data_IF_181798907692
#
_entry.id   IF_181798907692
#
_cell.length_a   1.000
_cell.length_b   1.000
_cell.length_c   1.000
_cell.angle_alpha   90.00
_cell.angle_beta   90.00
_cell.angle_gamma   90.00
#
_symmetry.space_group_name_H-M   'P 1'
#
loop_
_entity.id
_entity.type
_entity.pdbx_description
1 polymer ?
#
# COMPACT_ATOMS: atom_id res chain seq x y z
N UNK A 1 28.89 -2.64 -9.82
CA UNK A 1 27.96 -3.52 -9.02
C UNK A 1 26.65 -3.19 -9.69
N UNK A 2 26.14 -5.02 -9.75
CA UNK A 2 24.73 -4.61 -10.69
C UNK A 2 24.05 -4.69 -10.04
N UNK A 3 22.37 -4.70 -10.24
CA UNK A 3 21.67 -4.91 -9.12
C UNK A 3 21.18 -5.64 -8.19
N UNK A 4 21.24 -6.77 -8.95
CA UNK A 4 21.10 -7.71 -7.90
C UNK A 4 21.52 -7.19 -6.65
N UNK A 5 22.62 -7.23 -6.75
CA UNK A 5 23.82 -6.66 -5.91
C UNK A 5 23.31 -5.86 -4.86
N UNK A 6 23.06 -4.86 -5.38
CA UNK A 6 22.51 -3.16 -4.74
C UNK A 6 21.29 -3.78 -4.02
N UNK A 7 20.34 -4.40 -4.40
CA UNK A 7 18.72 -4.99 -4.10
C UNK A 7 19.26 -5.48 -2.35
N UNK A 8 20.23 -6.35 -3.27
CA UNK A 8 20.24 -7.44 -1.73
C UNK A 8 20.87 -6.25 -0.69
N UNK A 9 22.30 -5.49 -0.82
CA UNK A 9 22.85 -4.53 0.02
C UNK A 9 21.49 -3.77 0.60
N UNK A 10 20.76 -3.22 -0.03
CA UNK A 10 19.72 -2.45 0.18
C UNK A 10 18.65 -3.04 1.65
N UNK A 11 18.27 -4.50 1.30
CA UNK A 11 17.39 -5.38 1.94
C UNK A 11 18.66 -5.72 3.60
N UNK A 12 19.70 -5.99 3.60
CA UNK A 12 20.73 -6.29 4.42
C UNK A 12 20.69 -4.90 5.65
N UNK A 13 20.87 -3.47 5.09
CA UNK A 13 21.04 -2.22 5.64
C UNK A 13 19.86 -2.09 6.40
N UNK A 14 18.55 -2.56 5.45
CA UNK A 14 17.44 -2.22 6.46
C UNK A 14 17.04 -3.15 7.69
N UNK A 15 17.45 -4.39 7.67
CA UNK A 15 17.64 -5.15 8.83
C UNK A 15 18.57 -4.91 9.42
N UNK A 16 19.70 -4.16 9.63
CA UNK A 16 20.70 -3.76 10.39
C UNK A 16 20.13 -2.42 11.25
N UNK A 17 19.70 -1.71 10.42
CA UNK A 17 18.75 -0.51 10.89
C UNK A 17 17.52 -0.94 11.51
N UNK A 18 16.64 -2.13 11.49
CA UNK A 18 15.86 -2.18 12.42
C UNK A 18 16.30 -2.81 13.17
N UNK A 19 17.35 -3.38 13.33
CA UNK A 19 17.68 -3.88 14.81
C UNK A 19 18.08 -3.05 15.81
N UNK A 20 18.64 -2.15 15.44
CA UNK A 20 18.99 -0.42 16.12
C UNK A 20 18.40 0.37 16.20
N UNK A 21 16.82 -0.02 15.91
CA UNK A 21 15.91 1.12 16.11
C UNK A 21 15.22 0.72 16.98
N UNK A 22 14.84 2.17 18.13
CA UNK A 22 14.47 2.09 19.39
C UNK A 22 13.47 2.36 19.73
N UNK A 23 12.63 3.20 19.42
CA UNK A 23 11.63 4.13 18.95
C UNK A 23 11.47 5.65 18.70
N UNK A 24 10.46 6.01 18.21
CA UNK A 24 10.33 7.45 17.98
C UNK A 24 10.39 8.26 18.88
N UNK A 25 10.69 8.79 19.97
CA UNK A 25 10.43 9.58 20.99
C UNK A 25 9.57 10.91 20.83
N UNK A 26 9.86 11.89 19.56
CA UNK A 26 9.10 12.85 19.63
C UNK A 26 9.22 13.22 17.59
N UNK A 27 7.97 12.41 17.03
CA UNK A 27 7.66 12.59 15.80
C UNK A 27 7.39 13.81 15.14
N UNK A 28 7.89 14.75 14.51
CA UNK A 28 7.50 16.12 14.21
C UNK A 28 7.71 16.29 12.68
N UNK A 29 8.11 15.69 12.05
CA UNK A 29 8.47 15.51 10.27
C UNK A 29 7.80 14.17 9.87
N UNK A 30 6.47 13.98 9.69
CA UNK A 30 5.47 13.34 8.89
C UNK A 30 5.43 13.55 7.47
N UNK A 31 5.34 12.36 6.92
CA UNK A 31 4.82 11.86 5.49
C UNK A 31 3.75 11.23 4.89
N UNK A 32 2.97 11.81 4.36
CA UNK A 32 1.29 10.96 3.99
C UNK A 32 1.93 10.21 3.04
N UNK A 33 1.70 8.90 3.81
CA UNK A 33 1.88 7.51 3.08
C UNK A 33 0.66 6.71 2.97
N UNK A 34 0.01 6.07 2.09
CA UNK A 34 -0.41 5.27 1.29
C UNK A 34 -0.23 3.41 1.83
N UNK A 35 -1.17 2.64 2.04
CA UNK A 35 -0.56 1.52 2.62
C UNK A 35 -2.17 0.40 1.62
N UNK A 36 -1.72 -0.59 0.41
CA UNK A 36 -3.26 -0.70 -0.39
C UNK A 36 -3.22 -2.22 0.75
N UNK A 37 -4.27 -2.74 0.93
CA UNK A 37 -4.48 -4.19 1.22
C UNK A 37 -6.41 -4.89 1.16
N UNK A 38 -6.85 -5.40 1.93
CA UNK A 38 -8.28 -5.68 1.75
C UNK A 38 -9.25 -5.57 3.16
N UNK A 39 -10.03 -5.61 2.70
CA UNK A 39 -11.22 -5.70 4.12
C UNK A 39 -10.94 -7.04 4.75
N UNK A 40 -10.34 -8.26 4.32
CA UNK A 40 -9.93 -9.01 5.59
C UNK A 40 -9.18 -8.84 6.52
N UNK A 41 -8.18 -8.06 6.02
CA UNK A 41 -7.35 -7.79 7.07
C UNK A 41 -7.64 -6.39 8.28
N UNK A 42 -9.19 -5.85 7.84
CA UNK A 42 -9.00 -4.66 8.75
C UNK A 42 -9.15 -4.72 10.42
N UNK A 43 -9.79 -5.55 10.31
CA UNK A 43 -10.08 -5.88 12.35
C UNK A 43 -8.59 -6.05 12.92
N UNK A 44 -7.67 -6.62 12.19
CA UNK A 44 -6.42 -7.33 12.55
C UNK A 44 -5.40 -5.57 12.45
N UNK A 45 -6.06 -4.70 11.08
CA UNK A 45 -5.03 -3.52 11.48
C UNK A 45 -5.66 -2.47 12.33
N UNK A 46 -6.96 -2.53 12.53
CA UNK A 46 -7.32 -1.72 13.77
C UNK A 46 -6.70 -1.47 15.01
N UNK A 47 -6.84 -3.05 15.57
CA UNK A 47 -5.96 -3.35 16.34
C UNK A 47 -4.82 -3.47 16.67
N UNK A 48 -3.73 -3.99 16.01
CA UNK A 48 -2.62 -4.28 15.63
C UNK A 48 -1.43 -3.12 14.72
N UNK A 49 -2.17 -2.41 13.93
CA UNK A 49 -1.27 -1.38 13.02
C UNK A 49 -0.85 -2.60 11.56
N UNK A 50 -0.40 -2.11 10.86
CA UNK A 50 0.06 -2.52 9.65
C UNK A 50 1.23 -3.46 9.81
N UNK A 51 1.38 -4.66 10.73
CA UNK A 51 2.47 -5.05 10.96
C UNK A 51 3.49 -5.95 9.40
N UNK A 52 4.67 -6.37 9.79
CA UNK A 52 5.23 -6.87 8.39
C UNK A 52 5.20 -8.22 8.04
N UNK A 53 5.37 -8.64 7.30
CA UNK A 53 4.59 -10.26 6.88
C UNK A 53 5.71 -11.30 7.61
N UNK A 54 6.75 -10.63 8.33
CA UNK A 54 7.06 -11.76 9.19
C UNK A 54 6.76 -12.09 10.63
N UNK A 55 6.03 -10.94 11.00
CA UNK A 55 4.93 -10.94 12.26
C UNK A 55 3.74 -11.42 12.33
N UNK A 56 3.30 -11.84 10.99
CA UNK A 56 1.83 -11.60 10.98
C UNK A 56 1.64 -12.95 9.66
N UNK A 57 2.83 -13.89 9.62
CA UNK A 57 2.40 -14.75 8.06
C UNK A 57 1.62 -14.23 6.85
N UNK A 58 1.32 -13.44 6.59
CA UNK A 58 0.08 -12.97 6.05
C UNK A 58 0.83 -12.13 4.74
N UNK A 59 0.88 -12.76 3.47
CA UNK A 59 1.43 -11.65 1.86
C UNK A 59 -0.11 -11.83 1.34
N UNK A 60 -0.03 -10.22 1.01
CA UNK A 60 -0.80 -9.87 -0.08
C UNK A 60 -0.69 -9.79 -1.67
N UNK A 61 0.93 -10.36 -1.64
CA UNK A 61 1.36 -10.42 -2.69
C UNK A 61 2.31 -11.68 -2.93
N UNK A 62 1.61 -12.36 -3.70
CA UNK A 62 2.22 -13.62 -4.42
C UNK A 62 3.36 -13.97 -5.02
N UNK A 63 3.08 -12.74 -5.42
CA UNK A 63 4.65 -12.06 -6.92
C UNK A 63 5.66 -11.51 -6.78
N UNK A 64 5.40 -10.71 -5.87
CA UNK A 64 6.46 -9.55 -5.57
C UNK A 64 7.04 -9.87 -4.21
N UNK A 65 8.52 -10.21 -4.74
CA UNK A 65 9.50 -10.30 -3.68
C UNK A 65 9.95 -9.29 -2.63
N UNK A 66 9.25 -9.08 -1.92
CA UNK A 66 9.71 -7.78 -1.19
C UNK A 66 10.48 -8.24 0.05
N UNK A 67 10.82 -7.42 1.45
CA UNK A 67 11.44 -8.03 2.37
C UNK A 67 10.58 -8.54 3.31
N UNK A 68 10.40 -9.73 3.76
CA UNK A 68 9.43 -10.27 4.82
C UNK A 68 9.67 -9.36 6.34
N UNK A 69 10.62 -8.58 6.49
CA UNK A 69 10.45 -7.79 8.14
C UNK A 69 10.04 -6.28 7.68
N UNK A 70 9.98 -5.80 6.71
CA UNK A 70 9.54 -4.44 6.28
C UNK A 70 7.95 -4.28 6.34
N UNK A 71 7.58 -3.00 6.04
CA UNK A 71 6.28 -2.66 5.78
C UNK A 71 6.52 -1.78 4.74
N UNK A 72 5.65 -1.89 3.54
CA UNK A 72 5.66 -1.62 2.35
C UNK A 72 4.68 -0.38 2.39
N UNK A 73 5.00 1.25 2.15
CA UNK A 73 3.57 2.11 1.76
C UNK A 73 4.33 3.06 0.65
N UNK A 74 3.23 3.31 0.22
CA UNK A 74 3.12 4.37 -1.40
C UNK A 74 2.80 5.71 -1.31
N UNK A 75 3.39 6.38 -1.89
CA UNK A 75 2.84 8.09 -2.04
C UNK A 75 1.86 8.01 -3.05
N UNK A 76 1.25 7.40 -3.87
CA UNK A 76 0.92 7.13 -4.96
C UNK A 76 0.09 5.96 -5.52
N UNK A 77 0.37 4.87 -5.58
CA UNK A 77 0.00 3.93 -5.83
C UNK A 77 -0.60 2.70 -5.03
N UNK A 78 -1.21 3.52 -4.52
CA UNK A 78 -2.11 2.79 -3.14
C UNK A 78 -3.54 2.18 -4.02
N UNK A 79 -3.93 2.57 -5.11
CA UNK A 79 -5.19 1.89 -5.53
C UNK A 79 -4.65 0.60 -6.52
N UNK A 80 -3.50 -0.08 -7.07
CA UNK A 80 -2.88 -0.55 -7.93
C UNK A 80 -2.87 -1.77 -6.67
N UNK A 81 -1.87 -1.55 -5.35
CA UNK A 81 -2.03 -2.40 -3.95
C UNK A 81 -3.17 -3.07 -3.67
N UNK A 82 -4.11 -2.02 -3.64
CA UNK A 82 -5.48 -2.54 -2.65
C UNK A 82 -6.22 -3.18 -3.62
N UNK A 83 -6.40 -3.40 -4.95
CA UNK A 83 -7.05 -3.96 -6.17
C UNK A 83 -5.97 -5.71 -6.66
N UNK A 84 -4.88 -4.98 -6.36
CA UNK A 84 -4.09 -6.60 -6.40
C UNK A 84 -4.22 -7.03 -5.54
N UNK A 85 -4.41 -6.36 -4.00
CA UNK A 85 -4.54 -7.53 -3.14
C UNK A 85 -5.85 -8.29 -2.76
N UNK A 86 -6.78 -7.80 -3.20
CA UNK A 86 -8.17 -8.13 -3.40
C UNK A 86 -8.55 -9.05 -4.37
N UNK A 87 -7.93 -9.08 -5.65
CA UNK A 87 -8.00 -9.83 -6.67
C UNK A 87 -7.06 -11.13 -6.20
N UNK A 88 -5.98 -10.97 -5.54
CA UNK A 88 -5.39 -11.77 -5.07
C UNK A 88 -6.29 -12.75 -4.02
N UNK A 89 -6.83 -12.28 -3.23
CA UNK A 89 -7.48 -12.80 -1.72
C UNK A 89 -8.84 -13.18 -2.27
N UNK A 90 -9.84 -13.08 -3.25
CA UNK A 90 -10.69 -13.33 -4.31
C UNK A 90 -10.10 -14.75 -4.82
N UNK A 91 -9.15 -14.92 -5.81
CA UNK A 91 -8.96 -16.09 -6.69
C UNK A 91 -8.60 -16.94 -5.17
N UNK A 92 -8.19 -16.64 -4.45
CA UNK A 92 -7.89 -17.61 -3.12
C UNK A 92 -8.76 -18.23 -2.34
N UNK A 93 -10.00 -17.49 -2.40
CA UNK A 93 -11.69 -17.55 -1.75
C UNK A 93 -12.36 -18.46 -2.88
N UNK A 94 -12.44 -18.04 -3.80
CA UNK A 94 -13.57 -18.67 -4.80
C UNK A 94 -12.84 -19.05 -6.21
N UNK A 95 -11.63 -19.28 -6.23
CA UNK A 95 -11.15 -19.89 -7.01
C UNK A 95 -10.78 -18.71 -8.82
N UNK A 96 -9.85 -19.16 -9.19
CA UNK A 96 -9.61 -18.24 -10.37
C UNK A 96 -10.24 -18.01 -11.85
N UNK A 97 -10.78 -19.37 -12.12
CA UNK A 97 -12.45 -19.25 -13.05
C UNK A 97 -13.52 -18.25 -12.36
N UNK A 98 -14.34 -18.75 -11.42
CA UNK A 98 -15.30 -17.55 -10.91
C UNK A 98 -15.09 -16.30 -11.03
N UNK A 99 -13.53 -15.62 -10.65
CA UNK A 99 -13.42 -14.24 -10.72
C UNK A 99 -12.95 -14.04 -11.49
N UNK A 100 -12.61 -14.61 -12.92
CA UNK A 100 -12.64 -14.28 -14.53
C UNK A 100 -13.80 -14.59 -14.93
N UNK A 101 -14.99 -15.10 -14.78
CA UNK A 101 -16.36 -15.05 -15.07
C UNK A 101 -17.24 -13.97 -14.21
N UNK A 102 -17.60 -14.35 -13.52
CA UNK A 102 -18.54 -13.60 -12.83
C UNK A 102 -18.51 -12.04 -12.17
N UNK A 103 -19.54 -11.11 -11.80
CA UNK A 103 -19.41 -9.75 -11.62
C UNK A 103 -18.61 -9.48 -10.54
N UNK A 104 -17.56 -8.61 -10.58
CA UNK A 104 -16.55 -8.50 -9.20
C UNK A 104 -17.32 -7.86 -8.13
N UNK A 105 -18.22 -7.17 -8.59
CA UNK A 105 -19.69 -6.45 -7.56
C UNK A 105 -20.38 -7.70 -6.92
N UNK A 106 -20.56 -8.87 -7.49
CA UNK A 106 -21.29 -9.86 -7.16
C UNK A 106 -20.54 -11.08 -5.84
N UNK A 107 -18.88 -10.91 -6.56
CA UNK A 107 -18.17 -11.70 -5.88
C UNK A 107 -17.13 -10.94 -4.28
N UNK A 108 -17.52 -9.21 -4.56
CA UNK A 108 -17.27 -8.77 -3.27
C UNK A 108 -18.22 -8.87 -2.33
N UNK A 109 -19.91 -8.56 -2.67
CA UNK A 109 -21.12 -9.28 -2.17
C UNK A 109 -21.08 -10.37 -0.90
N UNK A 110 -20.76 -11.55 -1.94
CA UNK A 110 -20.59 -12.89 -1.43
C UNK A 110 -19.66 -13.14 -0.30
N UNK A 111 -18.82 -12.37 -0.38
CA UNK A 111 -17.49 -12.99 0.35
C UNK A 111 -17.12 -11.61 1.36
N UNK A 112 -17.55 -10.45 1.17
CA UNK A 112 -17.54 -9.33 2.03
C UNK A 112 -15.98 -8.90 1.71
N UNK A 113 -15.25 -9.05 0.80
CA UNK A 113 -13.96 -8.85 0.61
C UNK A 113 -13.74 -7.94 -0.19
N UNK A 114 -13.60 -6.28 -0.06
CA UNK A 114 -13.56 -5.68 -1.14
C UNK A 114 -11.77 -4.73 -0.84
N UNK A 115 -11.46 -4.00 -1.80
CA UNK A 115 -10.73 -3.93 -1.92
C UNK A 115 -10.23 -2.49 -0.98
N UNK A 116 -9.45 -1.80 -0.29
CA UNK A 116 -8.55 -1.47 0.49
C UNK A 116 -7.58 -0.19 0.58
N UNK A 117 -7.34 1.23 0.66
CA UNK A 117 -6.06 1.70 1.34
C UNK A 117 -6.13 2.05 2.29
N UNK A 118 -5.18 2.68 3.21
CA UNK A 118 -5.05 3.38 4.48
C UNK A 118 -4.00 4.73 4.19
N UNK A 119 -4.93 5.68 4.67
CA UNK A 119 -3.98 7.19 4.89
C UNK A 119 -3.26 7.09 5.80
N UNK A 120 -2.14 7.23 5.93
CA UNK A 120 -1.00 7.01 7.15
C UNK A 120 -0.11 8.30 7.08
N UNK A 121 0.08 9.19 8.01
CA UNK A 121 0.85 10.16 8.77
C UNK A 121 2.22 9.50 9.38
N UNK A 122 3.08 9.22 8.72
CA UNK A 122 4.48 8.44 9.44
C UNK A 122 5.19 9.23 9.13
N UNK A 123 6.34 9.03 10.59
CA UNK A 123 7.37 9.64 10.75
C UNK A 123 8.34 9.44 9.99
N UNK A 124 9.35 10.52 9.55
CA UNK A 124 10.18 9.93 8.44
C UNK A 124 11.85 9.12 9.13
N UNK A 125 11.55 9.36 9.75
CA UNK A 125 12.74 8.24 10.66
C UNK A 125 12.54 6.85 10.69
N UNK A 126 10.98 6.52 10.55
CA UNK A 126 10.41 4.92 10.35
C UNK A 126 11.44 4.49 9.11
N UNK A 127 11.46 5.88 8.33
CA UNK A 127 11.60 5.07 7.08
C UNK A 127 12.51 4.63 6.55
N UNK A 128 12.96 3.46 5.58
CA UNK A 128 13.77 2.69 4.97
C UNK A 128 13.31 2.62 3.75
N UNK A 129 14.40 2.41 2.41
CA UNK A 129 14.58 2.30 1.15
C UNK A 129 14.30 1.19 0.83
N UNK A 130 12.94 1.58 0.01
CA UNK A 130 12.47 0.18 -0.69
C UNK A 130 13.40 -0.67 -1.50
N UNK A 131 13.50 -1.90 -1.66
CA UNK A 131 14.94 -2.30 -2.37
C UNK A 131 15.18 -2.20 -3.84
N UNK A 132 13.05 -2.07 -4.21
CA UNK A 132 13.09 -2.14 -5.74
C UNK A 132 12.96 -0.74 -6.43
N UNK A 133 13.70 0.06 -5.40
CA UNK A 133 14.39 1.58 -6.14
C UNK A 133 15.41 1.55 -7.06
N UNK A 134 15.88 0.44 -7.10
CA UNK A 134 16.97 0.08 -7.80
C UNK A 134 17.09 -0.09 -9.47
N UNK A 135 15.76 -0.58 -9.54
CA UNK A 135 15.20 -0.53 -10.48
C UNK A 135 14.54 0.70 -11.72
N UNK A 136 14.86 1.72 -10.75
CA UNK A 136 13.94 2.99 -11.68
C UNK A 136 15.46 3.56 -11.96
N UNK A 137 14.80 3.87 -13.27
CA UNK A 137 15.94 4.25 -14.23
C UNK A 137 16.67 5.14 -14.11
N UNK A 138 16.26 6.54 -13.19
CA UNK A 138 17.31 7.18 -12.49
C UNK A 138 18.66 6.23 -12.08
N UNK A 139 18.15 6.09 -10.86
CA UNK A 139 18.65 5.29 -9.74
C UNK A 139 19.83 4.04 -10.28
N UNK A 140 18.88 3.36 -11.49
CA UNK A 140 20.28 2.67 -11.95
C UNK A 140 21.21 3.55 -12.84
N UNK A 141 20.87 4.21 -13.39
CA UNK A 141 21.93 5.08 -14.49
C UNK A 141 23.20 5.68 -13.49
N UNK A 142 22.56 6.27 -11.88
CA UNK A 142 23.52 6.77 -10.77
C UNK A 142 24.18 5.74 -10.81
N UNK A 143 23.92 4.27 -11.04
CA UNK A 143 24.64 3.18 -10.33
C UNK A 143 25.78 2.71 -11.28
N UNK A 144 24.81 2.80 -12.67
CA UNK A 144 26.18 2.58 -13.54
C UNK A 144 27.11 3.91 -13.98
N UNK A 145 26.92 4.88 -13.80
CA UNK A 145 27.56 5.83 -13.46
C UNK A 145 29.04 5.61 -12.34
N UNK A 146 28.60 5.58 -11.35
CA UNK A 146 29.10 5.31 -10.61
C UNK A 146 28.76 6.30 -9.58
N UNK A 147 27.96 7.03 -9.60
CA UNK A 147 27.73 7.77 -8.36
C UNK A 147 26.84 7.41 -7.53
N UNK A 148 26.60 6.19 -7.14
CA UNK A 148 25.78 5.24 -6.10
C UNK A 148 26.87 4.19 -6.24
N UNK A 149 27.54 4.43 -5.48
CA UNK A 149 28.23 3.12 -4.50
C UNK A 149 27.89 2.03 -3.82
N UNK A 150 27.04 2.55 -2.84
CA UNK A 150 26.07 1.78 -1.77
C UNK A 150 24.71 2.16 -1.44
N UNK A 151 23.81 1.26 -0.81
CA UNK A 151 22.45 2.21 -0.66
C UNK A 151 22.06 3.17 0.54
N UNK A 152 23.55 3.74 0.99
CA UNK A 152 23.35 5.16 1.99
C UNK A 152 23.70 6.22 0.86
N UNK A 153 24.50 5.88 -0.46
CA UNK A 153 23.95 7.04 -1.24
C UNK A 153 22.70 7.54 -2.32
N UNK A 154 21.95 6.55 -1.42
CA UNK A 154 20.44 7.00 -2.02
C UNK A 154 19.59 7.15 -0.88
N UNK A 155 19.21 8.41 -1.49
CA UNK A 155 18.64 9.17 -0.17
C UNK A 155 17.07 8.76 0.18
N UNK A 156 16.26 9.16 1.02
CA UNK A 156 15.00 8.83 1.18
C UNK A 156 14.04 9.23 0.37
N UNK A 157 14.14 10.89 0.11
CA UNK A 157 13.41 11.81 -0.80
C UNK A 157 13.78 10.69 -2.52
N UNK A 158 15.18 10.36 -2.75
CA UNK A 158 15.10 9.87 -4.27
C UNK A 158 14.28 8.59 -4.25
N UNK A 159 14.17 8.04 -3.12
CA UNK A 159 13.33 6.68 -3.22
C UNK A 159 11.81 7.15 -2.92
N UNK A 160 11.14 7.78 -2.84
CA UNK A 160 10.15 8.53 -2.32
C UNK A 160 9.71 9.50 -4.29
N UNK A 161 10.34 9.56 -4.36
CA UNK A 161 10.19 10.29 -6.02
C UNK A 161 10.32 9.31 -6.87
N UNK A 162 9.99 8.08 -6.52
CA UNK A 162 9.74 6.16 -7.22
C UNK A 162 8.35 6.04 -6.74
N UNK A 163 7.82 6.86 -5.42
CA UNK A 163 6.50 6.52 -5.48
C UNK A 163 6.34 5.26 -4.28
N UNK A 164 7.35 4.28 -3.87
CA UNK A 164 7.33 3.39 -2.84
C UNK A 164 8.41 3.50 -1.59
N UNK A 165 8.02 2.94 -0.62
CA UNK A 165 9.11 3.29 0.53
C UNK A 165 8.98 1.86 1.31
N UNK A 166 9.57 1.61 2.33
CA UNK A 166 9.59 0.83 3.65
C UNK A 166 9.63 1.88 4.63
N UNK A 167 8.85 0.92 6.12
CA UNK A 167 9.28 1.48 7.21
C UNK A 167 10.07 0.23 7.97
N UNK A 168 10.46 0.69 8.57
CA UNK A 168 11.44 -0.19 9.76
C UNK A 168 10.69 -1.20 10.82
N UNK A 169 9.62 -0.35 10.69
CA UNK A 169 8.64 -1.16 12.33
C UNK A 169 7.04 -0.87 11.67
N UNK A 170 6.44 -1.55 12.30
CA UNK A 170 4.61 -1.92 12.66
C UNK A 170 4.39 -0.32 12.14
N UNK A 171 3.22 -0.11 11.19
CA UNK A 171 2.74 1.18 11.43
C UNK A 171 1.31 1.19 12.06
N UNK A 172 1.56 1.44 13.38
CA UNK A 172 0.52 1.86 14.88
C UNK A 172 -0.36 2.37 14.32
N UNK A 173 -1.73 2.28 15.32
CA UNK A 173 -2.78 3.10 15.29
C UNK A 173 -3.10 4.62 15.38
N UNK A 174 -1.73 4.67 15.84
CA UNK A 174 -1.30 6.53 15.78
C UNK A 174 -0.95 7.12 14.75
N UNK A 175 -0.78 6.27 13.90
CA UNK A 175 -0.13 7.02 12.45
C UNK A 175 -0.85 6.33 11.08
N UNK A 176 -2.84 5.84 11.83
CA UNK A 176 -3.30 5.51 10.52
C UNK A 176 -4.06 6.82 10.75
N UNK A 177 -4.69 7.64 9.95
CA UNK A 177 -5.88 9.18 9.77
C UNK A 177 -7.21 8.10 9.31
N UNK A 178 -7.05 7.50 8.29
CA UNK A 178 -8.21 6.73 7.75
C UNK A 178 -8.04 5.38 7.10
N UNK A 179 -9.42 4.46 7.24
CA UNK A 179 -9.32 3.45 6.06
C UNK A 179 -10.18 4.07 4.74
N UNK A 180 -9.65 3.86 3.73
CA UNK A 180 -10.97 3.67 2.87
C UNK A 180 -11.20 2.62 1.97
N UNK A 181 -12.61 2.07 1.88
CA UNK A 181 -12.95 0.88 1.38
C UNK A 181 -13.47 1.44 0.29
N UNK A 182 -13.01 0.42 -1.13
CA UNK A 182 -13.86 1.03 -2.35
C UNK A 182 -14.22 -0.12 -2.78
N UNK A 183 -15.75 -0.01 -3.20
CA UNK A 183 -16.98 -0.95 -3.88
C UNK A 183 -17.15 -0.03 -5.37
N UNK A 184 -16.54 0.33 -6.17
CA UNK A 184 -17.11 0.65 -7.27
C UNK A 184 -16.33 -0.13 -8.33
N UNK A 185 -16.69 -1.22 -9.00
CA UNK A 185 -16.14 -1.80 -10.38
C UNK A 185 -15.87 -0.94 -11.19
N UNK A 186 -17.15 0.30 -11.51
CA UNK A 186 -16.69 1.57 -12.62
C UNK A 186 -15.35 1.98 -12.20
N UNK A 187 -15.33 2.46 -11.14
CA UNK A 187 -13.82 2.91 -10.46
C UNK A 187 -12.84 2.35 -10.29
N UNK A 188 -12.96 0.76 -10.20
CA UNK A 188 -11.74 -0.04 -10.37
C UNK A 188 -11.53 -0.20 -12.16
N UNK A 189 -12.20 0.19 -12.62
CA UNK A 189 -11.82 0.35 -14.15
C UNK A 189 -11.55 1.19 -14.90
N UNK A 190 -11.59 2.53 -13.97
CA UNK A 190 -11.21 3.92 -14.41
C UNK A 190 -9.70 3.80 -14.27
N UNK A 191 -9.16 3.76 -13.16
CA UNK A 191 -8.25 3.74 -12.85
C UNK A 191 -7.29 2.43 -13.33
N UNK A 192 -7.90 1.57 -13.48
CA UNK A 192 -6.59 0.13 -13.82
C UNK A 192 -7.04 0.47 -15.62
N UNK A 193 -7.59 1.08 -16.16
CA UNK A 193 -7.86 1.33 -17.65
C UNK A 193 -7.71 2.50 -17.75
N UNK A 194 -7.23 3.55 -17.21
CA UNK A 194 -7.05 5.18 -17.31
C UNK A 194 -5.70 5.25 -17.35
N UNK A 195 -5.51 6.66 -16.78
CA UNK A 195 -4.29 7.19 -16.71
C UNK A 195 -3.17 6.89 -15.76
N UNK A 196 -3.88 6.57 -14.50
CA UNK A 196 -3.17 6.18 -13.50
C UNK A 196 -2.56 4.81 -13.83
N UNK A 197 -3.67 4.01 -14.45
CA UNK A 197 -3.31 2.41 -14.68
C UNK A 197 -2.10 2.59 -15.80
N UNK A 198 -2.04 3.92 -16.79
CA UNK A 198 -0.70 3.90 -17.84
C UNK A 198 0.38 4.31 -16.94
N UNK A 199 0.18 5.52 -15.74
CA UNK A 199 1.36 5.91 -15.32
C UNK A 199 1.79 5.05 -14.37
N UNK A 200 1.33 4.41 -13.75
CA UNK A 200 1.43 2.44 -13.26
C UNK A 200 2.41 1.47 -14.05
N UNK A 201 1.84 1.14 -15.33
CA UNK A 201 2.66 0.96 -16.00
C UNK A 201 3.76 1.22 -16.79
N UNK A 202 4.22 2.56 -16.24
CA UNK A 202 5.56 2.84 -16.94
C UNK A 202 6.11 2.98 -15.64
N UNK A 203 5.86 3.41 -14.39
CA UNK A 203 6.49 2.69 -13.15
C UNK A 203 6.76 1.39 -13.18
N UNK A 204 5.95 0.43 -13.27
CA UNK A 204 6.85 -1.26 -13.53
C UNK A 204 8.27 -1.19 -14.45
N UNK A 205 8.42 -0.55 -15.36
CA UNK A 205 9.25 -0.51 -16.21
C UNK A 205 10.12 0.22 -15.78
N UNK A 206 10.29 1.27 -14.76
CA UNK A 206 11.33 2.40 -14.16
C UNK A 206 11.22 3.41 -14.81
N UNK A 207 10.11 3.75 -15.33
CA UNK A 207 9.80 5.20 -16.06
C UNK A 207 9.56 6.40 -14.46
N UNK A 208 9.61 6.13 -13.30
CA UNK A 208 9.17 6.69 -12.05
C UNK A 208 7.71 7.19 -12.73
N UNK A 209 7.10 8.18 -11.72
CA UNK A 209 5.56 7.87 -10.44
C UNK A 209 4.97 8.67 -11.86
N UNK A 210 4.97 9.61 -12.59
CA UNK A 210 4.28 10.35 -13.71
C UNK A 210 4.31 11.74 -12.86
N UNK A 211 2.93 11.86 -13.48
CA UNK A 211 2.39 13.71 -13.29
C UNK A 211 1.52 13.72 -12.75
N UNK A 212 0.37 12.48 -12.60
CA UNK A 212 -0.37 12.34 -11.37
C UNK A 212 -0.45 12.43 -10.36
N UNK A 213 -1.28 13.04 -9.32
CA UNK A 213 -1.04 13.57 -7.73
C UNK A 213 -2.13 12.65 -7.04
N UNK A 214 -1.43 12.05 -6.22
CA UNK A 214 -2.66 11.60 -5.10
C UNK A 214 -3.50 12.26 -4.88
N UNK A 215 -3.68 13.64 -4.46
CA UNK A 215 -5.08 14.62 -4.58
C UNK A 215 -5.88 14.71 -5.63
N UNK A 216 -5.14 15.07 -7.17
CA UNK A 216 -6.05 14.67 -8.22
C UNK A 216 -6.83 13.63 -8.24
N UNK A 217 -6.27 12.48 -7.58
CA UNK A 217 -7.19 11.18 -7.77
C UNK A 217 -8.21 10.79 -6.28
N UNK A 218 -7.81 11.73 -5.50
CA UNK A 218 -8.77 11.45 -4.07
C UNK A 218 -10.23 12.26 -4.39
N UNK A 219 -9.97 13.68 -5.54
CA UNK A 219 -10.55 14.76 -5.51
C UNK A 219 -12.03 14.18 -6.59
N UNK A 220 -11.40 13.46 -7.69
CA UNK A 220 -11.98 13.03 -8.55
C UNK A 220 -12.83 11.32 -8.00
N UNK A 221 -12.09 10.84 -7.06
CA UNK A 221 -12.94 9.63 -5.97
C UNK A 221 -14.30 10.23 -5.85
N UNK A 222 -14.39 11.01 -4.81
CA UNK A 222 -14.81 11.72 -3.57
C UNK A 222 -16.15 12.24 -4.59
N UNK A 223 -15.95 12.96 -5.88
CA UNK A 223 -17.01 13.42 -6.41
C UNK A 223 -17.83 12.69 -7.62
N UNK A 224 -17.17 11.67 -7.81
CA UNK A 224 -17.74 10.65 -8.61
C UNK A 224 -18.23 9.68 -7.79
N UNK A 225 -17.82 9.12 -7.01
CA UNK A 225 -17.92 7.57 -6.56
C UNK A 225 -18.16 7.44 -4.77
N UNK A 226 -18.64 9.04 -4.35
CA UNK A 226 -18.50 9.02 -2.78
C UNK A 226 -19.54 7.47 -2.26
N UNK A 227 -20.91 7.41 -2.58
CA UNK A 227 -21.63 6.42 -2.96
C UNK A 227 -20.52 4.52 -2.68
N UNK A 228 -20.06 4.67 -2.94
CA UNK A 228 -19.29 3.58 -3.62
C UNK A 228 -18.20 3.66 -2.34
N UNK A 229 -17.39 4.25 -1.31
CA UNK A 229 -16.43 4.59 -0.90
C UNK A 229 -17.14 4.53 0.85
N UNK A 230 -16.40 4.08 1.63
CA UNK A 230 -16.72 4.10 3.02
C UNK A 230 -15.42 4.54 3.69
N UNK A 231 -15.39 5.68 4.30
CA UNK A 231 -13.91 6.43 4.93
C UNK A 231 -14.44 5.97 6.54
N UNK A 232 -13.26 5.10 6.58
CA UNK A 232 -13.38 4.84 8.11
C UNK A 232 -12.29 5.49 8.67
N UNK A 233 -12.62 6.60 10.16
CA UNK A 233 -11.51 7.05 10.58
C UNK A 233 -11.14 5.91 11.81
N UNK A 234 -10.04 5.60 11.90
CA UNK A 234 -8.46 5.30 13.09
C UNK A 234 -8.58 6.27 13.84
N UNK A 235 -8.94 5.41 15.34
CA UNK A 235 -8.63 6.17 16.65
C UNK A 235 -7.46 5.73 16.49
N UNK A 236 -7.03 6.62 17.19
CA UNK A 236 -5.24 6.39 17.59
C UNK A 236 -4.72 5.35 18.78
N UNK A 237 -5.95 5.25 19.76
CA UNK A 237 -6.15 4.72 20.75
C UNK A 237 -6.54 2.59 20.22
N UNK A 238 -5.90 1.33 19.68
CA UNK A 238 -6.66 0.48 19.42
C UNK A 238 -8.28 -0.08 19.87
N UNK A 239 -8.60 0.00 21.15
CA UNK A 239 -9.31 -0.38 22.07
C UNK A 239 -10.98 0.40 21.68
N UNK A 240 -10.38 1.78 21.30
CA UNK A 240 -11.53 2.42 20.91
C UNK A 240 -12.11 2.33 19.12
N UNK A 241 -11.31 1.63 18.29
CA UNK A 241 -11.89 1.22 17.02
C UNK A 241 -12.62 0.40 17.06
N UNK A 242 -13.83 0.27 16.56
CA UNK A 242 -14.86 -0.89 16.21
C UNK A 242 -14.67 -1.73 15.79
N UNK A 243 -15.04 -2.67 15.87
CA UNK A 243 -14.79 -3.98 15.17
C UNK A 243 -15.69 -3.98 13.84
N UNK A 244 -15.09 -4.41 12.73
CA UNK A 244 -16.41 -4.31 11.14
C UNK A 244 -16.80 -5.75 11.22
N UNK A 245 -18.41 -5.78 11.59
CA UNK A 245 -18.70 -6.78 11.32
C UNK A 245 -19.19 -7.63 10.06
N UNK A 246 -19.39 -6.56 8.93
CA UNK A 246 -19.92 -7.02 7.36
C UNK A 246 -19.65 -5.70 6.73
N UNK A 247 -19.13 -5.78 5.56
CA UNK A 247 -18.94 -5.00 4.26
C UNK A 247 -19.74 -5.46 2.89
N UNK A 248 -21.00 -4.49 2.59
CA UNK A 248 -21.64 -5.65 1.56
C UNK A 248 -22.06 -4.26 0.56
N UNK A 249 -22.82 -3.92 -0.54
CA UNK A 249 -23.15 -3.29 -1.46
C UNK A 249 -24.54 -3.50 -1.81
N UNK A 250 -26.02 -2.53 -1.22
CA UNK A 250 -27.08 -2.20 -1.00
C UNK A 250 -27.74 -0.98 -1.67
N UNK A 251 -28.55 -1.24 -2.62
CA UNK A 251 -29.10 0.14 -3.28
C UNK A 251 -27.94 0.90 -3.65
N UNK A 252 -26.92 0.41 -4.38
CA UNK A 252 -26.09 0.85 -5.01
C UNK A 252 -25.51 1.62 -4.02
N UNK A 253 -25.05 1.42 -3.04
CA UNK A 253 -24.70 2.39 -1.47
C UNK A 253 -23.62 0.95 -1.16
N UNK A 254 -22.55 1.80 -0.81
CA UNK A 254 -21.72 0.47 0.22
C UNK A 254 -22.15 0.53 1.93
N UNK A 255 -22.20 -0.66 2.25
CA UNK A 255 -22.30 -0.29 3.69
C UNK A 255 -21.87 -0.85 4.43
N UNK A 256 -21.36 -0.55 5.59
CA UNK A 256 -20.48 -1.43 6.80
C UNK A 256 -21.23 -1.32 7.91
N UNK A 257 -21.23 -2.57 8.62
CA UNK A 257 -21.82 -2.62 9.96
C UNK A 257 -20.66 -2.93 10.70
N UNK A 258 -21.05 -2.71 12.08
CA UNK A 258 -20.31 -2.71 13.23
C UNK A 258 -20.79 -3.79 14.31
N UNK A 259 -19.81 -4.26 15.17
CA UNK A 259 -20.04 -5.25 16.19
C UNK A 259 -21.00 -4.32 17.16
#
# INVERSE_FOLDING_TARGET
MNLEEMKERIKQNAVKKKQSFTEVEEPWDTITLYHGTTTKRLNEILKHGITSRNQNEINNFTHVPSNPELVYLSIKWHYWYAFHANKESLINQVGKERYESESITSLWNETGDFPVYIVCEVPKELLVLDEDVVYQWGIKTKIKNGEIEGPDDISIEECLQQGTIASLDTIIPLYMNEIIIIGSEEYREELLGGMYGVEAGKWFHGFGIGSLTADSLSVHEIMKYSKFLHILPVEPIPEQNKSIKRIYIEEEELQVEFE
#
